data_IF_286194749439
#
_entry.id   IF_286194749439
#
_cell.length_a   1.000
_cell.length_b   1.000
_cell.length_c   1.000
_cell.angle_alpha   90.00
_cell.angle_beta   90.00
_cell.angle_gamma   90.00
#
_symmetry.space_group_name_H-M   'P 1'
#
loop_
_entity.id
_entity.type
_entity.pdbx_description
1 polymer ?
#
# COMPACT_ATOMS: atom_id res chain seq x y z
N UNK A 1 -10.38 -0.97 -0.82
CA UNK A 1 -9.56 0.14 -1.71
C UNK A 1 -8.92 0.90 -1.07
N UNK A 2 -7.29 0.92 -1.08
CA UNK A 2 -6.87 2.21 -0.44
C UNK A 2 -5.58 3.03 -1.42
N UNK A 3 -5.95 3.91 -2.15
CA UNK A 3 -5.24 4.65 -3.09
C UNK A 3 -5.05 6.28 -2.60
N UNK A 4 -4.26 6.44 -1.58
CA UNK A 4 -4.08 8.32 -1.35
C UNK A 4 -3.38 8.50 -1.97
N UNK A 5 -3.36 9.80 -2.18
CA UNK A 5 -2.41 10.90 -2.48
C UNK A 5 -0.90 10.69 -1.95
N UNK A 6 0.29 10.80 -2.72
CA UNK A 6 1.53 10.97 -1.86
C UNK A 6 1.50 11.54 -0.58
N UNK A 7 0.92 13.07 -0.56
CA UNK A 7 0.71 13.93 0.18
C UNK A 7 -0.37 14.39 0.24
N UNK A 8 -1.03 14.83 1.72
CA UNK A 8 -2.64 15.64 2.18
C UNK A 8 -2.30 16.41 3.30
N UNK A 9 -2.92 17.63 3.10
CA UNK A 9 -3.20 18.23 4.06
C UNK A 9 -4.53 18.37 4.81
N UNK A 10 -4.86 18.47 5.71
CA UNK A 10 -6.05 19.16 6.07
C UNK A 10 -6.62 19.39 7.43
N UNK A 11 -6.51 21.09 7.60
CA UNK A 11 -6.68 21.43 9.01
C UNK A 11 -5.01 21.32 9.49
N UNK A 12 -5.56 21.09 10.85
CA UNK A 12 -4.17 20.32 11.37
C UNK A 12 -3.79 18.87 11.44
N UNK A 13 -4.06 18.17 9.90
CA UNK A 13 -3.66 17.22 10.06
C UNK A 13 -2.72 16.86 8.80
N UNK A 14 -1.64 16.33 8.81
CA UNK A 14 -1.24 16.01 7.41
C UNK A 14 -0.76 14.70 7.36
N UNK A 15 -0.52 14.13 6.18
CA UNK A 15 -0.46 12.66 5.94
C UNK A 15 0.91 12.36 4.66
N UNK A 16 1.21 11.81 5.10
CA UNK A 16 2.09 10.92 4.04
C UNK A 16 2.62 10.05 3.43
N UNK A 17 3.01 9.38 2.71
CA UNK A 17 2.32 8.20 2.39
C UNK A 17 3.61 6.97 2.74
N UNK A 18 4.58 7.30 3.15
CA UNK A 18 6.21 7.09 3.79
C UNK A 18 6.17 6.63 4.67
N UNK A 19 4.95 7.40 5.49
CA UNK A 19 5.44 7.55 7.23
C UNK A 19 3.76 7.00 7.64
N UNK A 20 2.80 7.15 7.22
CA UNK A 20 1.08 7.13 7.70
C UNK A 20 0.32 5.93 6.77
N UNK A 21 1.23 4.92 6.04
CA UNK A 21 0.18 4.26 5.91
C UNK A 21 0.14 3.15 6.25
N UNK A 22 0.30 2.60 7.40
CA UNK A 22 0.25 2.07 8.61
C UNK A 22 -1.01 2.45 9.15
N UNK A 23 -1.65 3.43 9.59
CA UNK A 23 -2.74 4.48 9.73
C UNK A 23 -3.69 4.11 8.80
N UNK A 24 -3.51 3.41 7.76
CA UNK A 24 -4.84 3.44 6.49
C UNK A 24 -4.75 1.84 6.88
N UNK A 25 -3.99 1.23 7.02
CA UNK A 25 -4.41 -0.52 6.89
C UNK A 25 -5.11 -0.73 8.83
N UNK A 26 -4.52 -0.35 9.45
CA UNK A 26 -5.15 -0.40 10.91
C UNK A 26 -6.42 0.16 10.50
N UNK A 27 -6.97 1.28 10.08
CA UNK A 27 -8.20 1.90 10.14
C UNK A 27 -9.04 1.21 9.09
N UNK A 28 -8.80 0.30 8.07
CA UNK A 28 -9.41 -0.64 7.35
C UNK A 28 -9.58 -1.67 7.61
N UNK A 29 -8.53 -2.75 8.95
CA UNK A 29 -8.53 -3.81 9.40
C UNK A 29 -10.07 -3.83 10.40
N UNK A 30 -10.04 -2.83 10.90
CA UNK A 30 -10.85 -2.36 12.03
C UNK A 30 -12.74 -2.73 11.35
N UNK A 31 -12.89 -2.74 10.00
CA UNK A 31 -14.16 -2.45 9.30
C UNK A 31 -14.35 -3.47 8.33
N UNK A 32 -12.96 -4.55 8.38
CA UNK A 32 -12.80 -5.42 7.52
C UNK A 32 -13.76 -6.58 7.95
N UNK A 33 -14.15 -7.44 6.87
CA UNK A 33 -15.05 -8.81 6.82
C UNK A 33 -13.35 -9.76 7.06
N UNK A 34 -14.16 -10.92 8.41
CA UNK A 34 -13.41 -11.85 8.47
C UNK A 34 -12.47 -12.80 7.53
N UNK A 35 -13.11 -12.45 6.37
CA UNK A 35 -12.31 -12.87 4.79
C UNK A 35 -12.14 -11.77 3.77
N UNK A 36 -11.85 -10.73 4.64
CA UNK A 36 -11.85 -9.66 3.17
C UNK A 36 -10.21 -9.61 2.56
N UNK A 37 -10.55 -9.14 1.70
CA UNK A 37 -9.63 -8.48 0.66
C UNK A 37 -9.05 -7.23 0.78
N UNK A 38 -7.93 -6.36 0.89
CA UNK A 38 -7.26 -5.36 0.82
C UNK A 38 -6.65 -5.09 -0.90
N UNK A 39 -6.72 -3.93 -1.05
CA UNK A 39 -6.33 -3.62 -2.61
C UNK A 39 -5.35 -2.06 -1.71
N UNK A 40 -4.30 -2.20 -1.74
CA UNK A 40 -3.48 -1.43 -1.38
C UNK A 40 -2.83 -0.84 -2.10
N UNK A 41 -2.48 0.18 -2.82
CA UNK A 41 -2.36 0.83 -3.79
C UNK A 41 -0.92 2.76 -3.51
N UNK A 42 -0.42 2.70 -3.92
CA UNK A 42 0.60 4.04 -4.50
C UNK A 42 1.43 4.23 -5.37
N UNK A 43 0.91 5.76 -6.00
CA UNK A 43 1.34 6.04 -7.06
C UNK A 43 2.83 7.09 -7.24
N UNK A 44 3.57 7.11 -5.34
CA UNK A 44 4.56 7.77 -5.31
C UNK A 44 6.18 6.84 -5.60
N UNK A 45 6.66 7.75 -6.70
CA UNK A 45 7.99 7.25 -7.17
C UNK A 45 9.00 7.22 -6.04
N UNK A 46 8.95 8.45 -5.38
CA UNK A 46 9.88 8.16 -4.32
C UNK A 46 9.51 6.91 -3.02
N UNK A 47 8.48 6.72 -3.22
CA UNK A 47 8.30 4.84 -2.03
C UNK A 47 8.64 3.73 -2.93
N UNK A 48 9.77 2.90 -2.94
CA UNK A 48 9.64 1.76 -3.52
C UNK A 48 9.34 0.89 -2.98
N UNK A 49 8.73 0.10 -3.97
CA UNK A 49 7.37 -1.59 -3.69
C UNK A 49 8.50 -2.31 -2.82
N UNK A 50 9.96 -2.54 -2.03
CA UNK A 50 10.63 -3.00 -1.34
C UNK A 50 9.89 -2.42 0.16
N UNK A 51 9.98 -1.12 0.30
CA UNK A 51 9.83 -0.24 1.52
C UNK A 51 8.03 -0.40 1.64
N UNK A 52 7.13 -0.06 0.30
CA UNK A 52 6.19 -0.66 0.90
C UNK A 52 5.16 -2.04 1.22
N UNK A 53 6.09 -2.97 1.02
CA UNK A 53 5.65 -4.20 1.34
C UNK A 53 6.35 -4.41 2.67
N UNK A 54 6.87 -3.96 2.47
CA UNK A 54 7.68 -3.84 4.40
C UNK A 54 7.02 -3.21 5.18
N UNK A 55 6.22 -2.20 4.54
CA UNK A 55 5.19 -1.36 5.96
C UNK A 55 4.26 -2.16 5.68
N UNK A 56 3.66 -2.27 4.35
CA UNK A 56 2.59 -4.01 4.85
C UNK A 56 2.70 -4.74 5.46
N UNK A 57 3.51 -5.54 5.37
CA UNK A 57 3.91 -6.65 6.13
C UNK A 57 3.79 -6.47 7.47
N UNK A 58 4.78 -5.42 8.29
CA UNK A 58 5.13 -5.22 9.54
C UNK A 58 4.28 -4.60 10.14
N UNK A 59 2.89 -3.65 9.33
CA UNK A 59 1.34 -3.57 9.93
C UNK A 59 0.64 -4.76 10.60
N UNK A 60 0.26 -5.79 9.24
CA UNK A 60 -0.24 -6.94 9.42
C UNK A 60 0.38 -7.81 10.61
N UNK A 61 1.96 -7.88 10.98
CA UNK A 61 2.40 -8.78 11.70
C UNK A 61 2.16 -8.34 12.87
N UNK A 62 2.13 -6.79 12.96
CA UNK A 62 1.59 -6.11 14.49
C UNK A 62 0.38 -6.12 15.23
N UNK A 63 -0.68 -6.18 14.07
CA UNK A 63 -2.00 -6.46 14.07
C UNK A 63 -2.40 -7.54 14.01
N UNK A 64 -1.31 -8.86 14.03
CA UNK A 64 -2.21 -10.10 14.81
C UNK A 64 -2.70 -10.56 13.79
N UNK A 65 -3.05 -10.29 12.50
CA UNK A 65 -3.95 -10.93 11.67
C UNK A 65 -3.30 -11.76 10.82
N UNK A 66 -3.92 -12.90 10.28
CA UNK A 66 -3.19 -13.90 9.64
C UNK A 66 -3.46 -13.44 8.23
N UNK A 67 -2.55 -13.48 6.70
CA UNK A 67 -1.98 -12.68 5.93
C UNK A 67 -1.77 -13.03 4.75
N UNK A 68 -2.26 -13.16 3.40
CA UNK A 68 -1.52 -13.27 2.17
C UNK A 68 -1.23 -12.59 0.98
N UNK A 69 -0.10 -12.18 0.89
CA UNK A 69 0.04 -11.39 -0.18
C UNK A 69 -0.39 -11.95 -1.51
N UNK A 70 -1.71 -11.87 -2.25
CA UNK A 70 -1.73 -12.97 -3.34
C UNK A 70 -1.32 -12.29 -4.76
N UNK A 71 -1.38 -10.85 -5.10
CA UNK A 71 -1.07 -10.27 -6.23
C UNK A 71 -0.12 -9.03 -5.93
N UNK A 72 0.86 -8.53 -7.28
CA UNK A 72 1.71 -7.22 -7.08
C UNK A 72 1.66 -7.14 -8.32
N UNK A 73 0.86 -5.63 -8.50
CA UNK A 73 0.89 -5.02 -9.94
C UNK A 73 1.58 -4.02 -9.84
N UNK A 74 2.11 -3.19 -11.07
CA UNK A 74 2.54 -1.96 -11.20
C UNK A 74 1.74 -1.56 -12.67
N UNK A 75 2.44 -0.43 -13.13
CA UNK A 75 2.37 -0.08 -14.43
C UNK A 75 1.66 -0.61 -15.66
N UNK A 76 0.67 -0.88 -16.43
CA UNK A 76 0.37 -1.46 -17.54
C UNK A 76 1.13 -1.20 -18.57
N UNK A 77 1.09 -2.15 -19.52
CA UNK A 77 2.20 -2.06 -20.81
C UNK A 77 2.05 -1.02 -21.58
N UNK A 78 1.24 -0.22 -21.86
CA UNK A 78 0.81 0.88 -22.45
C UNK A 78 1.60 2.05 -21.50
N UNK A 79 2.25 2.00 -20.33
CA UNK A 79 2.92 2.83 -19.06
C UNK A 79 4.16 2.34 -19.27
N UNK A 80 5.30 2.66 -20.34
CA UNK A 80 6.32 2.25 -20.22
C UNK A 80 7.31 2.79 -19.47
N UNK A 81 7.93 1.46 -18.73
CA UNK A 81 9.13 2.18 -17.52
C UNK A 81 10.59 1.84 -17.89
N UNK A 82 10.95 2.54 -17.54
CA UNK A 82 13.01 2.24 -17.76
C UNK A 82 13.43 1.44 -16.67
N UNK A 83 13.99 0.10 -17.35
CA UNK A 83 14.90 -0.93 -16.67
C UNK A 83 15.80 -0.41 -15.44
N UNK A 84 16.81 0.73 -15.77
CA UNK A 84 17.59 1.17 -15.03
C UNK A 84 17.26 2.41 -13.85
N UNK A 85 16.06 2.73 -14.53
CA UNK A 85 15.61 4.13 -13.51
C UNK A 85 14.12 3.21 -12.78
N UNK A 86 14.67 2.99 -11.98
CA UNK A 86 13.31 2.27 -10.89
C UNK A 86 12.43 3.30 -10.51
N UNK A 87 12.23 4.34 -10.17
CA UNK A 87 11.24 5.42 -10.28
C UNK A 87 10.10 6.02 -11.21
N UNK A 88 10.81 5.52 -12.52
CA UNK A 88 9.98 5.20 -13.23
C UNK A 88 8.58 4.09 -13.13
N UNK A 89 9.03 3.14 -12.43
CA UNK A 89 8.45 2.05 -11.96
C UNK A 89 7.22 2.90 -10.41
N UNK A 90 6.44 3.88 -10.79
CA UNK A 90 5.69 4.68 -9.70
C UNK A 90 4.64 3.93 -9.23
N UNK A 91 3.91 3.75 -10.09
CA UNK A 91 2.51 2.54 -8.96
C UNK A 91 2.92 1.14 -8.56
N UNK A 92 2.05 1.13 -7.81
CA UNK A 92 2.22 -0.20 -6.77
C UNK A 92 1.09 -0.75 -6.18
N UNK A 93 0.50 -1.36 -6.77
CA UNK A 93 -0.89 -1.94 -5.86
C UNK A 93 -0.51 -3.37 -5.40
N UNK A 94 -1.01 -3.61 -4.16
CA UNK A 94 -0.83 -5.18 -3.80
C UNK A 94 -2.04 -5.41 -3.10
N UNK A 95 -2.74 -6.49 -3.27
CA UNK A 95 -3.53 -7.73 -2.93
C UNK A 95 -3.12 -8.19 -1.54
N UNK A 96 -4.33 -7.74 -0.52
CA UNK A 96 -3.60 -8.57 0.56
C UNK A 96 -4.88 -9.76 1.51
N UNK A 97 -4.95 -10.93 0.66
CA UNK A 97 -6.14 -11.25 1.81
C UNK A 97 -6.18 -11.55 2.93
N UNK A 98 -6.89 -10.96 4.15
CA UNK A 98 -6.87 -11.30 5.39
C UNK A 98 -7.97 -12.06 6.09
N UNK A 99 -7.42 -12.90 7.08
CA UNK A 99 -7.94 -13.75 8.24
C UNK A 99 -8.00 -13.60 9.62
N UNK A 100 -8.85 -12.69 10.31
CA UNK A 100 -9.10 -12.70 11.66
C UNK A 100 -10.59 -13.27 12.10
#
# INVERSE_FOLDING_TARGET
>A
MIDPPSFARNKKRTFSVQKDYDKLINGALNILSSEGTLLLCTNASVYPLKQFKNTIKKTLEESGVDYELTEVMGLPKDFKTHPHYKPSKYLKAVFVNIRH
#
